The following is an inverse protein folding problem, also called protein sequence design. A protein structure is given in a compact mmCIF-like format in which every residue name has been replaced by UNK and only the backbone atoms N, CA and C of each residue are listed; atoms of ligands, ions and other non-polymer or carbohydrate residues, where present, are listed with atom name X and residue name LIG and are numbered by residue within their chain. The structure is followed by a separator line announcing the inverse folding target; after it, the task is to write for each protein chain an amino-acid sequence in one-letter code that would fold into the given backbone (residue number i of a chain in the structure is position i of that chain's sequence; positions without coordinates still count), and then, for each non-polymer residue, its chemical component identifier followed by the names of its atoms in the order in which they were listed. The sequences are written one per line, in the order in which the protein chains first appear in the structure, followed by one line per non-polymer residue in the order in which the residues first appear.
data_IF_981578183888
#
_entry.id   IF_981578183888
#
_cell.length_a   1.000
_cell.length_b   1.000
_cell.length_c   1.000
_cell.angle_alpha   90.00
_cell.angle_beta   90.00
_cell.angle_gamma   90.00
#
_symmetry.space_group_name_H-M   'P 1'
#
loop_
_entity.id
_entity.type
_entity.pdbx_description
1 polymer ?
#
# COMPACT_ATOMS: atom_id res chain seq x y z
N UNK A 1 -28.89 -31.01 5.61
CA UNK A 1 -26.93 -30.37 5.30
C UNK A 1 -27.82 -29.30 6.44
N UNK A 2 -26.48 -29.05 7.41
CA UNK A 2 -26.26 -28.62 8.44
C UNK A 2 -26.36 -27.25 7.93
N UNK A 3 -27.59 -26.41 8.74
CA UNK A 3 -27.85 -24.73 8.66
C UNK A 3 -26.47 -24.20 9.27
N UNK A 4 -26.05 -23.16 8.42
CA UNK A 4 -24.87 -22.14 9.16
C UNK A 4 -25.31 -21.65 10.43
N UNK A 5 -24.75 -21.49 11.35
CA UNK A 5 -25.49 -20.55 12.53
C UNK A 5 -24.06 -19.35 12.84
N UNK A 6 -24.58 -18.43 13.65
CA UNK A 6 -23.79 -17.76 14.03
C UNK A 6 -22.41 -18.24 14.69
N UNK A 7 -22.66 -19.25 15.24
CA UNK A 7 -21.18 -20.07 16.23
C UNK A 7 -20.72 -20.38 14.97
N UNK A 8 -21.26 -21.26 14.10
CA UNK A 8 -20.35 -21.71 13.38
C UNK A 8 -19.71 -20.95 12.05
N UNK A 9 -20.16 -19.57 12.25
CA UNK A 9 -19.19 -18.53 11.54
C UNK A 9 -18.26 -18.06 12.23
N UNK A 10 -17.98 -17.90 13.58
CA UNK A 10 -17.44 -17.47 14.49
C UNK A 10 -16.18 -18.39 14.50
N UNK A 11 -16.51 -19.98 14.56
CA UNK A 11 -15.84 -20.68 14.49
C UNK A 11 -14.60 -20.86 12.80
N UNK A 12 -15.12 -20.56 12.23
CA UNK A 12 -14.60 -20.75 10.70
C UNK A 12 -13.87 -19.27 10.06
N UNK A 13 -14.50 -18.52 10.80
CA UNK A 13 -13.76 -16.83 10.98
C UNK A 13 -12.08 -17.02 11.54
N UNK A 14 -12.51 -17.52 13.01
CA UNK A 14 -11.07 -18.03 13.68
C UNK A 14 -10.02 -18.73 12.70
N UNK A 15 -10.31 -20.44 11.76
CA UNK A 15 -9.63 -20.65 10.78
C UNK A 15 -8.96 -20.26 10.28
N UNK A 16 -9.98 -18.71 9.51
CA UNK A 16 -9.29 -17.67 8.40
C UNK A 16 -8.78 -17.11 9.18
N UNK A 17 -8.81 -16.26 9.98
CA UNK A 17 -7.77 -15.60 11.15
C UNK A 17 -6.12 -16.55 11.08
N UNK A 18 -6.20 -17.97 11.13
CA UNK A 18 -4.87 -18.58 11.55
C UNK A 18 -4.29 -18.48 10.20
N UNK A 19 -5.60 -18.64 9.44
CA UNK A 19 -4.68 -19.03 7.74
C UNK A 19 -4.13 -17.16 7.68
N UNK A 20 -4.71 -16.29 8.09
CA UNK A 20 -4.17 -15.05 7.72
C UNK A 20 -2.78 -14.39 8.52
N UNK A 21 -2.85 -15.35 9.61
CA UNK A 21 -1.42 -15.12 10.52
C UNK A 21 -0.26 -15.71 10.00
N UNK A 22 -0.64 -16.54 9.22
CA UNK A 22 0.56 -17.62 8.80
C UNK A 22 0.87 -16.87 7.05
N UNK A 23 -0.13 -15.99 6.34
CA UNK A 23 0.37 -15.79 5.35
C UNK A 23 0.94 -14.31 5.56
N UNK A 24 0.27 -13.74 6.73
CA UNK A 24 1.16 -12.48 7.13
C UNK A 24 2.84 -12.78 7.59
N UNK A 25 2.84 -13.85 8.42
CA UNK A 25 4.82 -14.28 8.50
C UNK A 25 5.08 -14.83 7.15
N UNK A 26 4.66 -15.49 6.62
CA UNK A 26 4.80 -15.72 5.34
C UNK A 26 5.41 -14.35 4.42
N UNK A 27 4.94 -13.47 4.48
CA UNK A 27 5.18 -12.39 4.26
C UNK A 27 6.65 -11.57 4.08
N UNK A 28 6.72 -11.56 5.39
CA UNK A 28 7.15 -11.26 6.32
C UNK A 28 8.86 -11.52 5.99
N UNK A 29 8.58 -12.98 6.42
CA UNK A 29 10.02 -13.84 5.82
C UNK A 29 10.42 -14.05 4.70
N UNK A 30 9.33 -13.73 3.63
CA UNK A 30 10.16 -13.28 2.18
C UNK A 30 10.42 -12.34 1.65
N UNK A 31 10.16 -11.50 2.64
CA UNK A 31 10.95 -9.83 2.32
C UNK A 31 11.83 -10.25 3.20
N UNK A 32 13.06 -9.35 1.92
CA UNK A 32 14.52 -9.68 2.25
C UNK A 32 14.87 -7.80 3.41
N UNK A 33 14.53 -8.32 4.65
CA UNK A 33 14.48 -7.43 5.41
C UNK A 33 16.06 -6.49 6.06
N UNK A 34 16.89 -6.88 5.75
CA UNK A 34 18.42 -6.48 5.64
C UNK A 34 18.06 -5.57 4.39
N UNK A 35 17.49 -5.38 3.72
CA UNK A 35 17.84 -4.31 2.84
C UNK A 35 16.74 -3.23 2.41
N UNK A 36 17.11 -2.14 2.95
CA UNK A 36 15.78 -1.17 3.61
C UNK A 36 14.92 -1.02 1.79
N UNK A 37 15.66 -1.14 0.34
CA UNK A 37 15.06 -1.24 -0.94
C UNK A 37 13.92 -1.97 -0.86
N UNK A 38 14.49 -3.76 -0.43
CA UNK A 38 13.29 -4.53 -0.65
C UNK A 38 12.44 -4.54 0.37
N UNK A 39 12.11 -4.12 1.85
CA UNK A 39 11.67 -4.07 2.64
C UNK A 39 10.60 -2.65 2.24
N UNK A 40 11.30 -1.81 1.97
CA UNK A 40 10.21 -0.11 1.72
C UNK A 40 9.56 -0.62 0.33
N UNK A 41 9.93 -1.39 -0.66
CA UNK A 41 8.97 -1.89 -1.52
C UNK A 41 8.08 -2.97 -1.33
N UNK A 42 8.45 -3.95 -0.26
CA UNK A 42 7.34 -4.48 0.51
C UNK A 42 6.15 -4.17 1.13
N UNK A 43 6.59 -2.98 1.66
CA UNK A 43 5.64 -1.74 2.51
C UNK A 43 4.40 -0.90 1.41
N UNK A 44 5.40 -0.29 0.31
CA UNK A 44 4.65 -0.06 -0.66
C UNK A 44 3.50 -0.47 -0.82
N UNK A 45 4.00 -1.48 -2.04
CA UNK A 45 3.30 -2.39 -2.60
C UNK A 45 1.83 -3.25 -1.84
N UNK A 46 2.30 -3.47 -0.11
CA UNK A 46 0.59 -3.91 0.74
C UNK A 46 0.10 -2.78 0.85
N UNK A 47 0.63 -1.43 1.11
CA UNK A 47 -0.30 -0.07 1.38
C UNK A 47 -0.89 -0.06 -0.25
N UNK A 48 -0.49 -0.13 -1.29
CA UNK A 48 -1.21 0.48 -2.63
C UNK A 48 -2.27 -0.97 -2.84
N UNK A 49 -1.40 -1.90 -2.38
CA UNK A 49 -3.06 -3.05 -2.56
C UNK A 49 -4.28 -2.92 -0.95
N UNK A 50 -3.82 -2.29 -0.13
CA UNK A 50 -4.57 -2.03 0.99
C UNK A 50 -5.56 -0.74 0.45
N UNK A 51 -5.32 0.55 -0.18
CA UNK A 51 -5.42 1.60 -0.23
C UNK A 51 -6.63 1.30 -1.72
N UNK A 52 -6.23 0.20 -2.97
CA UNK A 52 -7.08 -0.41 -4.21
C UNK A 52 -8.36 -0.51 -3.22
N UNK A 53 -8.15 -1.59 -2.90
CA UNK A 53 -9.18 -2.60 -1.58
C UNK A 53 -9.76 -1.70 -1.16
N UNK A 54 -9.70 -0.65 -0.09
CA UNK A 54 -10.71 0.33 0.84
C UNK A 54 -10.91 1.43 -0.46
N UNK A 55 -10.46 1.89 -1.62
CA UNK A 55 -10.99 2.77 -2.33
C UNK A 55 -12.64 1.57 -3.08
N UNK A 56 -12.35 0.55 -3.85
CA UNK A 56 -12.90 -0.43 -3.95
C UNK A 56 -14.08 -0.30 -3.21
N UNK A 57 -14.09 -0.70 -1.89
CA UNK A 57 -14.77 -0.68 -0.85
C UNK A 57 -15.98 0.42 -0.48
N UNK A 58 -15.29 1.49 -1.08
CA UNK A 58 -16.06 3.13 -1.03
C UNK A 58 -16.55 3.00 -2.10
N UNK A 59 -16.19 3.09 -3.25
CA UNK A 59 -16.37 3.81 -4.79
C UNK A 59 -17.01 2.47 -5.62
N UNK A 60 -17.05 1.28 -4.86
CA UNK A 60 -17.18 0.43 -6.45
C UNK A 60 -17.92 -0.80 -5.08
N UNK A 61 -18.31 -0.76 -3.73
CA UNK A 61 -19.05 -1.68 -2.89
C UNK A 61 -19.60 -2.82 -2.95
N UNK A 62 -20.88 -2.46 -4.01
CA UNK A 62 -21.86 -4.03 -4.76
C UNK A 62 -20.84 -4.48 -5.40
N UNK A 63 -19.81 -4.04 -6.77
CA UNK A 63 -19.51 -5.14 -7.13
C UNK A 63 -17.78 -5.71 -6.59
N UNK A 64 -17.32 -5.46 -5.61
CA UNK A 64 -16.38 -5.66 -4.28
C UNK A 64 -16.96 -6.80 -3.59
N UNK A 65 -17.88 -6.47 -3.15
CA UNK A 65 -18.75 -7.70 -2.78
C UNK A 65 -19.29 -8.69 -3.56
N UNK A 66 -19.49 -8.75 -4.51
CA UNK A 66 -19.99 -9.72 -5.79
C UNK A 66 -18.51 -10.60 -5.65
N UNK A 67 -17.35 -10.08 -5.77
CA UNK A 67 -15.96 -10.37 -6.30
C UNK A 67 -15.62 -11.51 -4.62
N UNK A 68 -16.43 -10.92 -3.67
CA UNK A 68 -15.77 -12.06 -3.10
C UNK A 68 -16.88 -12.90 -2.60
N UNK A 69 -17.87 -12.98 -3.16
CA UNK A 69 -18.75 -14.49 -2.97
C UNK A 69 -18.11 -15.92 -3.47
N UNK A 70 -17.35 -15.56 -4.55
CA UNK A 70 -16.67 -16.73 -4.53
C UNK A 70 -15.52 -17.61 -3.30
N UNK A 71 -15.22 -16.49 -2.85
CA UNK A 71 -14.31 -17.35 -1.90
C UNK A 71 -14.94 -17.84 -0.45
N UNK A 72 -16.78 -16.77 -0.27
CA UNK A 72 -17.35 -16.83 0.67
C UNK A 72 -17.93 -18.43 0.89
N UNK A 73 -18.51 -18.90 -0.68
CA UNK A 73 -18.62 -20.00 -1.02
C UNK A 73 -17.33 -21.50 -0.73
N UNK A 74 -16.22 -20.53 -1.46
CA UNK A 74 -14.87 -21.98 -1.19
C UNK A 74 -15.02 -21.98 0.33
N UNK A 75 -14.86 -21.05 0.94
CA UNK A 75 -15.04 -21.80 2.68
C UNK A 75 -15.86 -22.38 3.32
N UNK A 76 -17.04 -22.21 2.87
CA UNK A 76 -18.07 -22.64 3.34
C UNK A 76 -17.80 -24.49 2.94
N UNK A 77 -17.36 -24.50 1.96
CA UNK A 77 -17.50 -25.84 1.33
C UNK A 77 -15.94 -26.49 1.76
N UNK A 78 -14.73 -25.98 1.81
CA UNK A 78 -13.85 -26.68 2.60
C UNK A 78 -13.77 -26.64 4.20
N UNK A 79 -15.37 -26.26 4.74
CA UNK A 79 -15.91 -26.36 5.73
C UNK A 79 -16.67 -27.50 6.00
N UNK A 80 -17.34 -27.87 5.39
CA UNK A 80 -18.19 -29.08 4.72
C UNK A 80 -19.51 -28.41 4.88
N UNK A 81 -19.70 -27.50 4.68
CA UNK A 81 -21.28 -26.56 4.33
C UNK A 81 -21.77 -27.06 2.96
N UNK A 82 -23.14 -26.53 2.68
CA UNK A 82 -23.32 -26.40 1.90
C UNK A 82 -23.72 -24.96 1.03
N UNK A 83 -23.70 -24.90 -0.09
CA UNK A 83 -24.27 -23.34 -0.67
C UNK A 83 -25.23 -23.05 0.09
N UNK A 84 -25.22 -21.50 0.54
CA UNK A 84 -25.36 -20.81 1.48
C UNK A 84 -26.14 -19.31 0.63
N UNK A 85 -27.44 -19.24 0.30
CA UNK A 85 -27.87 -18.23 -0.27
C UNK A 85 -26.95 -16.87 -0.14
N UNK A 86 -26.87 -16.06 -0.93
CA UNK A 86 -25.46 -14.62 -1.30
C UNK A 86 -26.79 -13.89 -0.46
N UNK A 87 -27.95 -13.87 0.00
CA UNK A 87 -28.85 -12.95 0.14
C UNK A 87 -28.93 -13.28 1.99
N UNK A 88 -28.57 -14.01 2.58
CA UNK A 88 -28.58 -14.92 3.93
C UNK A 88 -27.65 -14.09 5.19
N UNK A 89 -28.54 -13.63 6.32
CA UNK A 89 -27.38 -13.10 6.90
C UNK A 89 -26.14 -13.64 7.19
N UNK A 90 -26.21 -14.70 7.25
CA UNK A 90 -24.97 -15.42 7.71
C UNK A 90 -23.85 -15.49 6.43
N UNK A 91 -24.63 -16.02 5.37
CA UNK A 91 -23.68 -15.46 4.36
C UNK A 91 -22.61 -14.06 4.12
N UNK A 92 -23.87 -13.09 4.68
CA UNK A 92 -22.95 -11.72 4.33
C UNK A 92 -22.44 -11.20 6.23
N UNK A 93 -22.79 -11.93 7.07
CA UNK A 93 -21.88 -11.89 7.99
C UNK A 93 -20.47 -12.79 8.21
N UNK A 94 -20.75 -13.97 7.38
CA UNK A 94 -19.17 -14.30 6.58
C UNK A 94 -18.34 -13.61 6.04
N UNK A 95 -18.81 -12.94 4.93
CA UNK A 95 -18.57 -11.86 3.86
C UNK A 95 -17.63 -11.05 4.81
N UNK A 96 -18.11 -10.37 5.30
CA UNK A 96 -18.21 -8.86 5.81
C UNK A 96 -16.85 -9.56 7.04
N UNK A 97 -16.85 -10.31 8.00
CA UNK A 97 -15.87 -10.96 9.03
C UNK A 97 -14.35 -11.10 8.29
N UNK A 98 -14.60 -11.53 6.50
CA UNK A 98 -13.49 -11.89 6.03
C UNK A 98 -13.13 -10.42 5.21
N UNK A 99 -13.57 -9.70 5.15
CA UNK A 99 -13.31 -8.03 4.61
C UNK A 99 -12.47 -7.87 6.06
N UNK A 100 -12.90 -7.81 7.54
CA UNK A 100 -12.24 -7.17 8.21
C UNK A 100 -11.17 -7.86 8.33
N UNK A 101 -10.76 -9.07 8.32
CA UNK A 101 -9.60 -10.03 8.14
C UNK A 101 -8.44 -9.71 6.89
N UNK A 102 -9.34 -9.07 6.04
CA UNK A 102 -8.51 -9.08 4.82
C UNK A 102 -7.41 -7.65 5.12
N UNK A 103 -8.16 -6.45 5.39
CA UNK A 103 -7.86 -5.39 6.11
C UNK A 103 -6.74 -5.00 7.54
N UNK A 104 -7.39 -6.28 8.19
CA UNK A 104 -5.79 -6.76 8.99
C UNK A 104 -5.10 -7.11 8.57
N UNK A 105 -5.03 -8.14 7.79
CA UNK A 105 -3.73 -8.29 6.98
C UNK A 105 -2.91 -7.62 6.72
N UNK A 106 -3.16 -6.17 6.20
CA UNK A 106 -2.91 -5.42 5.72
C UNK A 106 -1.81 -4.58 6.46
N UNK A 107 -2.99 -4.23 7.48
CA UNK A 107 -2.41 -3.39 8.68
C UNK A 107 -0.66 -4.35 9.52
N UNK A 108 -1.12 -5.67 9.84
CA UNK A 108 -0.48 -6.67 10.41
C UNK A 108 1.13 -6.76 9.51
N UNK A 109 1.29 -6.49 8.19
CA UNK A 109 2.03 -6.75 6.91
C UNK A 109 3.18 -5.86 7.31
N UNK A 110 2.01 -4.00 7.37
CA UNK A 110 2.68 -3.07 7.60
C UNK A 110 3.27 -2.81 9.15
N UNK A 111 2.41 -3.45 9.97
CA UNK A 111 3.40 -3.45 11.92
C UNK A 111 4.64 -3.93 11.33
N UNK A 112 4.48 -5.38 10.89
CA UNK A 112 5.65 -6.37 11.08
C UNK A 112 7.10 -5.57 10.22
N UNK A 113 6.53 -5.12 9.19
CA UNK A 113 7.94 -4.58 8.26
C UNK A 113 8.17 -2.90 8.63
N UNK A 114 7.55 -2.30 9.12
CA UNK A 114 8.17 -0.90 9.79
C UNK A 114 8.81 -0.94 11.21
N UNK A 115 9.41 -2.50 11.12
CA UNK A 115 10.30 -2.67 12.83
C UNK A 115 9.62 -2.19 14.13
N UNK A 116 8.46 -2.52 13.90
CA UNK A 116 8.31 -1.81 15.87
C UNK A 116 8.04 -3.47 16.75
N UNK A 117 8.84 -3.68 17.10
CA UNK A 117 8.81 -5.29 17.84
C UNK A 117 7.42 -5.29 18.77
N UNK A 118 7.04 -4.39 19.23
CA UNK A 118 6.22 -3.74 20.85
C UNK A 118 4.60 -4.84 20.28
N UNK A 119 4.48 -5.14 19.19
CA UNK A 119 2.85 -5.78 19.19
C UNK A 119 3.16 -7.20 19.14
N UNK A 120 4.33 -8.16 19.09
CA UNK A 120 4.34 -9.25 19.30
C UNK A 120 4.53 -10.45 20.18
N UNK A 121 5.25 -9.70 20.75
CA UNK A 121 4.97 -10.40 22.37
C UNK A 121 3.64 -10.45 23.19
N UNK A 122 2.41 -9.73 23.06
CA UNK A 122 1.49 -10.25 23.67
C UNK A 122 0.18 -10.58 22.74
N UNK A 123 0.32 -11.77 22.32
CA UNK A 123 -0.41 -12.59 21.66
C UNK A 123 -0.90 -13.73 22.03
N UNK A 124 -0.49 -13.75 23.56
CA UNK A 124 -1.39 -14.67 24.66
C UNK A 124 -2.94 -14.03 25.33
N UNK A 125 -4.03 -14.38 24.25
CA UNK A 125 -5.07 -13.76 25.06
C UNK A 125 -6.32 -13.03 24.59
N UNK A 126 -7.24 -13.04 23.51
CA UNK A 126 -7.97 -11.96 22.82
C UNK A 126 -9.02 -13.04 23.26
N UNK A 127 -9.83 -13.08 23.78
CA UNK A 127 -11.66 -12.94 23.60
C UNK A 127 -11.97 -11.90 23.28
N UNK A 128 -13.27 -12.34 22.46
CA UNK A 128 -14.18 -11.15 21.37
C UNK A 128 -15.17 -10.83 22.18
N UNK A 129 -14.77 -9.61 22.52
CA UNK A 129 -15.34 -8.59 22.82
C UNK A 129 -15.55 -7.05 21.79
N UNK A 130 -16.25 -6.61 21.06
CA UNK A 130 -17.89 -5.94 20.90
C UNK A 130 -17.51 -4.58 20.97
N UNK A 131 -17.97 -3.91 20.09
CA UNK A 131 -18.03 -2.91 19.78
C UNK A 131 -17.58 -1.39 20.52
N UNK A 132 -16.47 -0.48 20.46
CA UNK A 132 -16.07 0.58 20.68
C UNK A 132 -15.61 1.62 19.74
N UNK A 133 -16.67 2.57 19.19
CA UNK A 133 -16.41 3.69 18.35
C UNK A 133 -15.15 4.72 19.20
N UNK A 134 -14.00 4.65 18.61
CA UNK A 134 -13.00 5.40 19.19
C UNK A 134 -12.66 6.32 17.66
N UNK A 135 -13.36 7.44 18.23
CA UNK A 135 -12.72 9.25 17.35
C UNK A 135 -11.28 9.70 17.57
N UNK A 136 -10.26 9.20 16.90
CA UNK A 136 -9.01 9.52 17.11
C UNK A 136 -9.17 11.15 16.86
N UNK A 137 -8.70 11.84 18.01
CA UNK A 137 -8.36 13.27 17.95
C UNK A 137 -7.06 13.23 17.58
N UNK A 138 -6.79 13.77 16.57
CA UNK A 138 -5.06 14.38 15.74
C UNK A 138 -4.46 15.14 16.53
N UNK A 139 -3.56 14.72 17.42
CA UNK A 139 -3.05 15.80 18.05
C UNK A 139 -1.80 16.06 17.32
N UNK A 140 -1.33 17.34 16.93
CA UNK A 140 -0.40 18.21 15.98
C UNK A 140 1.10 17.87 16.56
N UNK A 141 1.67 17.07 15.69
CA UNK A 141 3.67 16.84 16.24
C UNK A 141 4.01 17.93 15.56
N UNK A 142 5.92 18.61 15.90
CA UNK A 142 5.65 19.51 15.07
C UNK A 142 6.49 18.95 14.03
N UNK A 143 6.75 19.76 13.00
CA UNK A 143 6.71 18.99 11.62
C UNK A 143 8.34 19.21 11.35
N UNK A 144 9.04 18.23 11.47
CA UNK A 144 10.40 17.99 11.14
C UNK A 144 10.00 17.09 10.12
N UNK A 145 9.53 17.64 8.89
CA UNK A 145 9.33 17.17 7.61
C UNK A 145 10.62 17.03 6.62
N UNK A 146 11.04 15.86 6.45
CA UNK A 146 12.41 15.41 5.85
C UNK A 146 12.08 16.44 3.78
N UNK A 147 12.80 16.73 3.52
CA UNK A 147 12.58 17.71 2.23
C UNK A 147 13.20 16.67 1.30
N UNK A 148 11.98 17.31 0.08
CA UNK A 148 12.57 15.91 -1.18
C UNK A 148 13.70 15.99 -1.69
N UNK A 149 14.25 16.95 -1.54
CA UNK A 149 16.09 17.28 -1.58
C UNK A 149 16.33 16.53 -1.15
N UNK A 150 16.93 16.34 -0.30
CA UNK A 150 17.08 15.41 1.05
C UNK A 150 17.05 13.57 0.70
N UNK A 151 15.64 14.03 0.93
CA UNK A 151 15.44 12.26 0.13
C UNK A 151 15.99 11.94 -0.94
N UNK A 152 16.32 12.57 -2.06
CA UNK A 152 16.93 12.25 -3.55
C UNK A 152 18.27 12.18 -3.20
N UNK A 153 18.89 12.71 -2.62
CA UNK A 153 20.31 12.97 -2.07
C UNK A 153 20.50 11.67 -1.96
N UNK A 154 19.63 11.43 -0.36
CA UNK A 154 20.00 10.08 0.35
C UNK A 154 19.81 8.48 -0.60
N UNK A 155 18.73 8.66 -1.27
CA UNK A 155 18.35 7.20 -2.15
C UNK A 155 19.62 7.85 -3.23
N UNK A 156 19.69 8.44 -3.91
CA UNK A 156 21.18 8.49 -4.93
C UNK A 156 22.28 7.73 -4.33
N UNK A 157 22.67 8.39 -2.92
CA UNK A 157 24.03 7.82 -2.10
C UNK A 157 23.36 6.66 -1.78
N UNK A 158 22.25 5.90 -1.45
CA UNK A 158 21.79 4.56 -1.43
C UNK A 158 22.36 3.55 -2.54
N UNK A 159 22.51 4.24 -3.92
CA UNK A 159 22.83 3.53 -4.91
C UNK A 159 24.31 3.10 -4.92
N UNK A 160 24.87 4.69 -4.44
CA UNK A 160 26.74 4.59 -4.81
C UNK A 160 27.11 3.26 -3.69
N UNK A 161 26.24 3.41 -2.01
CA UNK A 161 26.19 2.73 -0.80
C UNK A 161 26.10 0.66 -1.18
N UNK A 162 25.10 0.77 -2.71
CA UNK A 162 24.72 -0.83 -2.99
C UNK A 162 26.06 -0.93 -3.82
N UNK A 163 27.05 -0.86 -4.76
CA UNK A 163 27.86 -0.67 -5.62
C UNK A 163 27.38 -0.87 -6.77
N UNK A 164 25.82 0.23 -7.22
CA UNK A 164 25.60 0.70 -8.33
C UNK A 164 26.39 0.87 -9.47
N UNK A 165 26.45 0.93 -10.71
CA UNK A 165 27.11 1.07 -12.04
C UNK A 165 27.16 2.53 -11.42
N UNK A 166 27.80 3.24 -12.32
CA UNK A 166 28.03 4.70 -12.80
C UNK A 166 26.79 5.24 -13.51
N UNK A 167 26.84 4.06 -14.57
CA UNK A 167 25.81 4.66 -15.31
C UNK A 167 24.03 4.81 -14.59
N UNK A 168 24.11 4.06 -13.87
CA UNK A 168 22.40 3.55 -13.00
C UNK A 168 22.86 4.76 -11.88
N UNK A 169 23.60 5.04 -11.58
CA UNK A 169 23.67 6.30 -10.64
C UNK A 169 23.73 7.96 -11.34
N UNK A 170 23.91 8.16 -12.39
CA UNK A 170 23.55 8.71 -13.96
C UNK A 170 22.00 9.41 -13.79
N UNK A 171 21.57 8.05 -13.92
CA UNK A 171 20.50 7.74 -14.25
C UNK A 171 19.62 8.19 -13.39
N UNK A 172 19.78 7.73 -12.26
CA UNK A 172 18.82 8.17 -11.18
C UNK A 172 18.95 9.85 -10.66
N UNK A 173 20.50 10.30 -10.55
CA UNK A 173 20.69 11.73 -10.43
C UNK A 173 19.68 12.02 -11.60
N UNK A 174 19.95 11.76 -12.73
CA UNK A 174 18.86 12.86 -13.41
C UNK A 174 17.39 12.90 -13.58
N UNK A 175 17.02 11.28 -13.08
CA UNK A 175 15.58 11.30 -12.32
C UNK A 175 15.16 12.30 -11.44
N UNK A 176 15.92 12.15 -10.10
CA UNK A 176 16.28 13.18 -9.28
C UNK A 176 15.68 14.59 -9.23
N UNK A 177 16.68 14.72 -10.39
CA UNK A 177 16.88 16.37 -10.89
C UNK A 177 15.51 16.64 -11.63
N UNK A 178 15.07 15.60 -12.40
CA UNK A 178 14.05 16.01 -12.92
C UNK A 178 12.72 16.15 -12.21
N UNK A 179 12.50 15.18 -10.97
CA UNK A 179 11.68 15.18 -9.92
C UNK A 179 11.12 16.67 -9.63
N UNK A 180 12.65 17.18 -9.32
CA UNK A 180 12.92 18.52 -8.16
C UNK A 180 12.50 19.76 -9.23
N UNK A 181 13.07 19.86 -10.05
CA UNK A 181 12.80 20.70 -11.20
C UNK A 181 11.21 20.87 -11.62
N UNK A 182 10.61 19.89 -11.60
CA UNK A 182 8.87 20.07 -11.79
C UNK A 182 8.23 19.67 -10.26
N UNK A 183 8.55 19.48 -9.34
CA UNK A 183 7.69 19.03 -8.30
C UNK A 183 8.16 20.40 -7.21
N UNK A 184 9.46 20.55 -7.40
CA UNK A 184 10.34 21.54 -6.04
C UNK A 184 10.87 20.83 -5.09
N UNK A 185 11.24 21.79 -4.02
CA UNK A 185 11.76 20.85 -2.98
C UNK A 185 10.93 21.44 -1.95
N UNK A 186 10.00 19.80 -1.85
CA UNK A 186 8.49 20.62 -0.78
C UNK A 186 8.71 19.45 0.28
N UNK A 187 7.88 19.73 2.00
CA UNK A 187 8.95 18.81 2.25
C UNK A 187 7.56 16.96 1.93
N UNK A 188 8.39 16.38 2.24
CA UNK A 188 7.74 14.86 2.06
C UNK A 188 6.32 14.70 2.26
N UNK A 189 5.99 14.92 3.51
CA UNK A 189 4.65 14.76 4.11
C UNK A 189 3.45 15.94 3.22
N UNK A 190 4.27 16.68 2.21
CA UNK A 190 3.00 17.19 1.43
C UNK A 190 2.90 16.93 0.29
N UNK A 191 3.62 15.78 -0.48
CA UNK A 191 3.45 14.94 -1.56
C UNK A 191 2.17 14.26 -1.67
N UNK A 192 1.31 14.51 -2.65
CA UNK A 192 0.49 13.82 -3.11
C UNK A 192 -0.22 13.65 -4.45
N UNK A 193 -1.32 12.57 -4.94
CA UNK A 193 -1.22 12.37 -6.02
C UNK A 193 -1.30 13.59 -7.01
N UNK A 194 -1.34 14.82 -6.45
CA UNK A 194 -1.68 16.01 -7.67
C UNK A 194 -0.37 16.47 -8.01
N UNK A 195 1.00 16.20 -7.50
CA UNK A 195 2.60 16.61 -7.63
C UNK A 195 2.91 15.22 -8.92
N UNK A 196 2.07 14.02 -8.75
CA UNK A 196 2.41 13.11 -9.53
C UNK A 196 2.22 13.37 -10.77
N UNK A 197 0.51 13.36 -10.91
CA UNK A 197 -0.08 14.08 -11.96
C UNK A 197 0.34 15.01 -12.63
N UNK A 198 1.19 16.35 -12.46
CA UNK A 198 1.75 17.10 -12.37
C UNK A 198 2.95 17.16 -13.29
N UNK A 199 4.01 15.75 -12.87
CA UNK A 199 5.00 15.67 -12.96
C UNK A 199 4.78 15.10 -14.50
N UNK A 200 3.82 13.52 -14.80
CA UNK A 200 3.95 12.67 -15.82
C UNK A 200 3.31 13.88 -16.74
N UNK A 201 2.07 14.81 -16.98
CA UNK A 201 1.81 15.52 -17.56
C UNK A 201 2.98 16.56 -18.10
N UNK A 202 3.89 16.93 -17.45
CA UNK A 202 5.17 17.64 -17.61
C UNK A 202 6.19 16.89 -18.73
N UNK A 203 6.46 15.03 -18.27
CA UNK A 203 7.03 14.40 -19.21
C UNK A 203 6.43 14.37 -20.49
N UNK A 204 5.08 14.36 -20.84
CA UNK A 204 4.50 14.23 -21.69
C UNK A 204 4.54 15.37 -22.73
N UNK A 205 4.87 16.93 -22.57
CA UNK A 205 5.60 17.92 -23.21
C UNK A 205 7.07 18.16 -23.39
N UNK A 206 7.57 17.41 -22.77
CA UNK A 206 9.16 17.17 -22.84
C UNK A 206 9.47 16.76 -24.30
N UNK A 207 10.72 17.61 -24.88
CA UNK A 207 11.12 17.14 -26.23
C UNK A 207 12.16 16.00 -25.77
N UNK A 208 12.32 14.90 -26.56
CA UNK A 208 13.22 14.06 -27.27
C UNK A 208 15.01 15.09 -26.86
N UNK A 209 15.70 14.44 -26.19
CA UNK A 209 16.89 14.44 -26.17
C UNK A 209 17.37 16.30 -25.98
N UNK A 210 16.63 16.19 -24.83
CA UNK A 210 16.19 17.84 -25.15
C UNK A 210 17.61 18.25 -23.90
N UNK A 211 18.52 17.77 -23.31
CA UNK A 211 19.74 17.76 -22.56
C UNK A 211 20.93 18.41 -24.10
N UNK A 212 21.23 18.06 -25.30
CA UNK A 212 21.51 17.83 -26.62
C UNK A 212 21.24 18.77 -27.09
N UNK A 213 19.53 19.29 -27.52
CA UNK A 213 18.82 20.20 -28.11
C UNK A 213 18.55 21.40 -27.54
N UNK A 214 18.73 21.39 -26.18
CA UNK A 214 18.78 22.81 -25.05
C UNK A 214 19.18 22.84 -24.11
N UNK A 215 20.32 22.68 -24.19
CA UNK A 215 21.45 22.76 -23.18
C UNK A 215 21.20 23.94 -22.02
N UNK A 216 20.53 24.91 -22.46
CA UNK A 216 20.46 26.41 -21.30
C UNK A 216 18.98 26.69 -21.25
N UNK A 217 18.42 25.25 -21.36
CA UNK A 217 17.02 25.63 -20.88
C UNK A 217 16.54 24.59 -20.15
N UNK A 218 15.54 25.25 -19.13
CA UNK A 218 14.37 24.56 -17.89
C UNK A 218 13.39 23.59 -18.51
N UNK A 219 12.84 23.04 -17.92
CA UNK A 219 11.83 22.40 -18.20
C UNK A 219 10.56 23.30 -18.24
N UNK A 220 10.54 24.05 -17.23
CA UNK A 220 9.53 25.40 -17.43
C UNK A 220 9.70 25.78 -19.02
N UNK A 221 10.87 26.42 -19.36
CA UNK A 221 11.23 27.16 -20.38
C UNK A 221 10.68 25.71 -21.56
N UNK A 222 10.85 24.71 -21.46
CA UNK A 222 10.44 23.61 -22.61
C UNK A 222 9.42 23.38 -22.35
N UNK A 223 8.62 23.65 -21.40
CA UNK A 223 7.07 23.19 -21.85
C UNK A 223 5.98 24.42 -21.75
N UNK A 224 6.76 25.55 -21.81
CA UNK A 224 5.85 26.86 -22.82
C UNK A 224 6.44 27.27 -24.67
N UNK A 225 7.79 26.34 -24.63
CA UNK A 225 7.81 26.49 -26.23
C UNK A 225 6.54 25.74 -26.64
N UNK A 226 5.90 25.89 -27.21
CA UNK A 226 4.35 25.30 -27.87
C UNK A 226 5.44 24.40 -28.64
N UNK A 227 4.75 23.37 -29.49
CA UNK A 227 5.13 22.18 -30.14
C UNK A 227 7.25 22.41 -30.97
N UNK A 228 7.37 21.67 -30.28
CA UNK A 228 8.73 21.34 -30.70
C UNK A 228 8.99 20.00 -30.96
N UNK A 229 8.79 19.29 -32.28
CA UNK A 229 9.17 18.15 -32.72
C UNK A 229 10.68 17.23 -32.62
#
# INVERSE_FOLDING_TARGET
MKKLTISDIKEILKIELEKSKRHVQHYYLGTNRFSETDRLKSLLNNQEQEEQFRQNLKQNYRQTLKELNPKVNQILEEQGYGPEPINSLEFKQLREGLIQLKLEQYEQKRILLSGNPNVVENSEGMEPVESVSTSVQLDSVEDNSLSLSVLCKNFIQSRVDRGSTPQTIMDCQNSADLLLEVVGDLPVNTLDHSHGREFVQTLKKLPKNRKKRYPNKTISDLVEMENVE
#
